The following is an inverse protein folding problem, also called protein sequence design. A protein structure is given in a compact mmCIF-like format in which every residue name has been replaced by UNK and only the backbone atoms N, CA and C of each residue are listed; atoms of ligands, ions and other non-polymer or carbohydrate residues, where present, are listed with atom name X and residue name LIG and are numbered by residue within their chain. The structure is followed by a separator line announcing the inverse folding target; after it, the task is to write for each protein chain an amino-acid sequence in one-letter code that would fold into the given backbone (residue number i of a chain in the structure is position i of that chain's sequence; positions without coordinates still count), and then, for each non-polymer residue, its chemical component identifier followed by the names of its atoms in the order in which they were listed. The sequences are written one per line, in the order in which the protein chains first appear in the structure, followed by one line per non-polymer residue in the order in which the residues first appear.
data_IF_170764364702
#
_entry.id   IF_170764364702
#
_cell.length_a   1.000
_cell.length_b   1.000
_cell.length_c   1.000
_cell.angle_alpha   90.00
_cell.angle_beta   90.00
_cell.angle_gamma   90.00
#
_symmetry.space_group_name_H-M   'P 1'
#
loop_
_entity.id
_entity.type
_entity.pdbx_description
1 polymer ?
#
# COMPACT_ATOMS: atom_id res chain seq x y z
N UNK A 1 -51.85 48.93 31.73
CA UNK A 1 -51.39 49.53 31.77
C UNK A 1 -50.16 49.92 30.88
N UNK A 2 -49.78 49.92 29.72
CA UNK A 2 -50.79 51.14 29.26
C UNK A 2 -51.04 51.13 27.64
N UNK A 3 -52.25 51.88 26.91
CA UNK A 3 -52.51 52.37 25.86
C UNK A 3 -52.14 53.39 25.45
N UNK A 4 -51.95 53.45 24.16
CA UNK A 4 -51.50 54.80 23.14
C UNK A 4 -50.77 54.82 21.67
N UNK A 5 -51.10 55.06 20.80
CA UNK A 5 -51.90 55.47 19.90
C UNK A 5 -51.85 55.79 18.58
N UNK A 6 -52.60 55.36 17.54
CA UNK A 6 -53.04 55.31 16.42
C UNK A 6 -52.70 56.92 15.73
N UNK A 7 -52.51 56.49 14.08
CA UNK A 7 -52.45 57.89 13.62
C UNK A 7 -52.21 56.35 12.14
N UNK A 8 -52.53 55.98 10.72
CA UNK A 8 -53.56 56.67 10.11
C UNK A 8 -52.23 57.11 8.70
N UNK A 9 -52.55 55.57 7.78
CA UNK A 9 -52.03 56.47 6.39
C UNK A 9 -53.24 55.82 5.16
N UNK A 10 -53.55 56.50 4.15
CA UNK A 10 -54.48 56.43 3.74
C UNK A 10 -54.48 55.90 2.38
N UNK A 11 -55.60 54.77 2.34
CA UNK A 11 -55.59 53.92 1.21
C UNK A 11 -55.16 54.64 -0.30
N UNK A 12 -54.06 53.49 -1.03
CA UNK A 12 -53.90 53.78 -2.51
C UNK A 12 -54.25 52.95 -3.35
N UNK A 13 -55.44 52.92 -3.52
CA UNK A 13 -55.70 52.25 -4.61
C UNK A 13 -55.43 51.62 -5.54
N UNK A 14 -54.55 50.54 -5.41
CA UNK A 14 -53.58 49.74 -6.38
C UNK A 14 -55.15 49.68 -7.34
N UNK A 15 -54.44 50.34 -8.75
CA UNK A 15 -54.82 49.61 -9.95
C UNK A 15 -54.50 48.51 -10.81
N UNK A 16 -55.47 47.59 -11.10
CA UNK A 16 -55.51 46.42 -11.05
C UNK A 16 -54.57 45.34 -12.93
N UNK A 17 -54.24 47.17 -13.55
CA UNK A 17 -54.14 46.84 -14.92
C UNK A 17 -52.74 46.49 -15.24
N UNK A 18 -51.22 46.02 -14.44
CA UNK A 18 -50.54 46.06 -14.67
C UNK A 18 -49.52 44.23 -14.67
N UNK A 19 -50.38 43.60 -14.91
CA UNK A 19 -50.38 42.12 -13.86
C UNK A 19 -50.21 41.12 -15.54
N UNK A 20 -50.75 42.06 -17.05
CA UNK A 20 -50.73 41.18 -17.96
C UNK A 20 -49.34 41.12 -19.24
N UNK A 21 -48.26 42.20 -18.90
CA UNK A 21 -47.45 41.76 -19.83
C UNK A 21 -45.77 41.06 -19.00
N UNK A 22 -46.23 40.91 -17.65
CA UNK A 22 -44.86 40.05 -17.01
C UNK A 22 -45.17 38.72 -17.38
N UNK A 23 -46.17 38.02 -17.70
CA UNK A 23 -46.62 36.62 -17.77
C UNK A 23 -45.96 36.52 -19.81
N UNK A 24 -46.05 36.87 -20.61
CA UNK A 24 -45.71 37.07 -22.24
C UNK A 24 -44.41 37.00 -22.22
N UNK A 25 -43.51 37.63 -21.68
CA UNK A 25 -41.79 38.03 -21.17
C UNK A 25 -41.33 37.12 -20.99
N UNK A 26 -41.65 36.32 -19.75
CA UNK A 26 -41.41 35.05 -19.12
C UNK A 26 -41.37 34.01 -19.83
N UNK A 27 -42.62 33.57 -20.80
CA UNK A 27 -43.20 32.76 -22.04
C UNK A 27 -42.32 33.07 -22.96
N UNK A 28 -41.86 33.51 -23.67
CA UNK A 28 -41.10 34.08 -24.58
C UNK A 28 -39.72 33.79 -24.26
N UNK A 29 -39.30 34.26 -23.32
CA UNK A 29 -37.74 34.07 -22.46
C UNK A 29 -37.78 32.16 -22.26
N UNK A 30 -39.08 31.68 -21.92
CA UNK A 30 -38.68 30.14 -21.78
C UNK A 30 -38.45 29.58 -22.96
N UNK A 31 -39.26 29.75 -24.63
CA UNK A 31 -39.61 29.40 -25.25
C UNK A 31 -38.02 28.91 -26.10
N UNK A 32 -37.53 30.52 -25.84
CA UNK A 32 -36.35 30.73 -26.63
C UNK A 32 -35.23 29.79 -25.99
N UNK A 33 -35.39 29.55 -24.61
CA UNK A 33 -33.83 28.44 -23.65
C UNK A 33 -34.09 27.33 -24.45
N UNK A 34 -35.73 26.75 -24.24
CA UNK A 34 -36.08 25.23 -24.51
C UNK A 34 -35.40 25.01 -26.02
N UNK A 35 -35.40 26.29 -27.35
CA UNK A 35 -34.94 26.14 -28.41
C UNK A 35 -33.66 25.77 -28.39
N UNK A 36 -32.93 26.83 -27.71
CA UNK A 36 -31.15 27.10 -27.75
C UNK A 36 -30.76 25.57 -27.13
N UNK A 37 -31.47 25.05 -26.11
CA UNK A 37 -31.07 23.23 -25.55
C UNK A 37 -30.98 22.07 -26.27
N UNK A 38 -32.19 22.30 -27.30
CA UNK A 38 -32.35 21.28 -28.28
C UNK A 38 -31.72 21.45 -29.22
N UNK A 39 -31.31 22.58 -30.05
CA UNK A 39 -29.98 22.79 -30.49
C UNK A 39 -28.57 22.02 -30.12
N UNK A 40 -28.70 22.56 -29.09
CA UNK A 40 -27.08 21.72 -28.73
C UNK A 40 -27.56 20.37 -28.06
N UNK A 41 -28.79 19.64 -28.40
CA UNK A 41 -28.63 18.30 -27.77
C UNK A 41 -28.39 17.54 -29.31
N UNK A 42 -29.08 18.35 -30.13
CA UNK A 42 -28.40 17.97 -31.51
C UNK A 42 -26.98 17.55 -32.00
N UNK A 43 -26.43 18.81 -31.84
CA UNK A 43 -25.32 19.13 -32.44
C UNK A 43 -24.31 18.21 -31.18
N UNK A 44 -24.72 17.65 -30.23
CA UNK A 44 -23.71 16.87 -29.24
C UNK A 44 -23.79 15.24 -29.33
N UNK A 45 -25.03 14.76 -30.27
CA UNK A 45 -24.86 13.41 -29.99
C UNK A 45 -24.66 12.60 -30.92
N UNK A 46 -23.63 13.08 -31.84
CA UNK A 46 -22.17 11.85 -32.49
C UNK A 46 -21.12 12.03 -31.85
N UNK A 47 -20.63 12.93 -30.62
CA UNK A 47 -20.15 13.19 -29.95
C UNK A 47 -20.08 12.15 -28.92
N UNK A 48 -21.64 12.39 -28.35
CA UNK A 48 -22.09 11.50 -26.95
C UNK A 48 -22.07 9.77 -27.26
N UNK A 49 -22.65 9.45 -28.23
CA UNK A 49 -22.48 8.02 -28.86
C UNK A 49 -20.95 7.52 -29.29
N UNK A 50 -19.82 8.35 -29.75
CA UNK A 50 -18.43 8.14 -29.70
C UNK A 50 -18.38 7.62 -27.98
N UNK A 51 -18.35 8.62 -27.03
CA UNK A 51 -18.02 7.90 -25.81
C UNK A 51 -18.75 7.40 -25.42
N UNK A 52 -19.87 6.75 -25.36
CA UNK A 52 -20.86 5.78 -24.68
C UNK A 52 -20.61 4.52 -25.03
N UNK A 53 -20.01 4.62 -27.04
CA UNK A 53 -18.84 3.34 -26.90
C UNK A 53 -18.01 3.12 -26.67
N UNK A 54 -17.26 4.26 -26.53
CA UNK A 54 -15.48 4.25 -25.81
C UNK A 54 -15.86 3.85 -24.22
N UNK A 55 -17.00 4.19 -23.07
CA UNK A 55 -17.25 3.48 -22.43
C UNK A 55 -17.44 2.08 -21.94
N UNK A 56 -18.20 1.94 -23.00
CA UNK A 56 -18.74 -0.06 -23.24
C UNK A 56 -17.84 -0.79 -23.45
N UNK A 57 -16.75 -0.35 -24.54
CA UNK A 57 -15.64 -1.11 -24.95
C UNK A 57 -14.89 -1.38 -23.63
N UNK A 58 -14.71 -0.36 -22.57
CA UNK A 58 -13.29 -0.26 -21.36
C UNK A 58 -13.98 -0.54 -19.76
N UNK A 59 -15.31 -1.21 -19.71
CA UNK A 59 -16.02 -1.30 -18.18
C UNK A 59 -15.36 -2.33 -17.85
N UNK A 60 -14.86 -3.27 -18.72
CA UNK A 60 -14.13 -4.52 -17.77
C UNK A 60 -12.87 -4.09 -17.04
N UNK A 61 -12.30 -2.93 -17.58
CA UNK A 61 -10.62 -3.02 -16.88
C UNK A 61 -10.66 -2.61 -15.70
N UNK A 62 -11.68 -2.04 -15.02
CA UNK A 62 -11.45 -2.06 -13.76
C UNK A 62 -11.59 -3.45 -12.45
N UNK A 63 -12.95 -4.25 -13.35
CA UNK A 63 -13.24 -5.73 -12.32
C UNK A 63 -11.84 -6.49 -12.75
N UNK A 64 -11.29 -6.42 -14.00
CA UNK A 64 -9.74 -7.37 -14.59
C UNK A 64 -8.89 -7.15 -13.50
N UNK A 65 -8.48 -5.39 -13.06
CA UNK A 65 -7.17 -4.58 -12.46
C UNK A 65 -7.29 -5.71 -11.01
N UNK A 66 -8.78 -5.61 -10.38
CA UNK A 66 -8.70 -5.88 -9.19
C UNK A 66 -8.58 -7.23 -9.27
N UNK A 67 -8.73 -8.68 -10.20
CA UNK A 67 -8.42 -9.71 -10.30
C UNK A 67 -6.54 -9.76 -10.40
N UNK A 68 -5.74 -9.06 -10.50
CA UNK A 68 -4.66 -9.10 -11.10
C UNK A 68 -3.55 -8.83 -9.87
N UNK A 69 -4.13 -7.83 -9.14
CA UNK A 69 -3.63 -7.17 -7.79
C UNK A 69 -3.04 -8.63 -6.72
N UNK A 70 -4.12 -9.65 -6.53
CA UNK A 70 -3.64 -10.88 -5.61
C UNK A 70 -2.87 -11.90 -6.79
N UNK A 71 -3.35 -12.36 -7.91
CA UNK A 71 -2.26 -12.99 -8.49
C UNK A 71 -0.14 -12.02 -8.56
N UNK A 72 -0.42 -11.22 -8.58
CA UNK A 72 0.62 -10.32 -9.00
C UNK A 72 1.44 -10.77 -7.18
N UNK A 73 0.80 -10.00 -6.27
CA UNK A 73 1.14 -10.40 -4.69
C UNK A 73 1.68 -12.13 -4.65
N UNK A 74 0.78 -13.33 -5.05
CA UNK A 74 0.81 -14.37 -4.73
C UNK A 74 2.23 -14.88 -5.69
N UNK A 75 2.58 -14.42 -6.86
CA UNK A 75 3.64 -14.37 -7.38
C UNK A 75 4.91 -14.21 -6.75
N UNK A 76 5.02 -12.98 -6.61
CA UNK A 76 6.05 -12.45 -5.78
C UNK A 76 6.29 -12.76 -4.57
N UNK A 77 5.10 -13.42 -3.85
CA UNK A 77 6.10 -13.82 -2.56
C UNK A 77 6.35 -15.68 -3.19
N UNK A 78 6.23 -16.35 -4.36
CA UNK A 78 6.59 -17.50 -4.99
C UNK A 78 7.99 -17.31 -5.55
N UNK A 79 8.29 -15.91 -5.93
CA UNK A 79 9.15 -15.44 -6.35
C UNK A 79 10.64 -15.90 -4.86
N UNK A 80 9.44 -15.36 -4.62
CA UNK A 80 11.14 -14.81 -3.11
C UNK A 80 11.73 -16.44 -2.53
N UNK A 81 10.57 -17.10 -2.01
CA UNK A 81 10.79 -18.42 -1.39
C UNK A 81 11.52 -19.07 -2.84
N UNK A 82 11.39 -19.07 -4.10
CA UNK A 82 11.99 -19.58 -5.15
C UNK A 82 13.13 -19.16 -5.16
N UNK A 83 13.60 -18.03 -4.64
CA UNK A 83 15.22 -17.15 -4.75
C UNK A 83 15.80 -17.81 -3.48
N UNK A 84 14.70 -17.69 -2.81
CA UNK A 84 15.85 -18.54 -1.33
C UNK A 84 16.46 -19.79 -1.25
N UNK A 85 15.40 -20.50 -1.96
CA UNK A 85 16.00 -21.66 -2.17
C UNK A 85 16.73 -22.22 -3.43
N UNK A 86 17.14 -21.03 -4.38
CA UNK A 86 18.07 -21.25 -5.01
C UNK A 86 19.28 -20.54 -4.48
N UNK A 87 19.29 -19.55 -3.71
CA UNK A 87 20.59 -19.07 -2.90
C UNK A 87 20.63 -20.41 -1.90
N UNK A 88 20.04 -21.35 -1.29
CA UNK A 88 20.15 -22.27 -0.42
C UNK A 88 20.99 -23.28 -1.43
N UNK A 89 20.08 -23.99 -2.53
CA UNK A 89 21.01 -24.70 -3.41
C UNK A 89 22.30 -24.54 -3.75
N UNK A 90 22.79 -23.05 -4.06
CA UNK A 90 23.71 -22.85 -4.88
C UNK A 90 25.09 -22.72 -3.31
N UNK A 91 24.24 -22.02 -2.17
CA UNK A 91 25.34 -22.43 -1.19
C UNK A 91 25.78 -23.94 -1.04
N UNK A 92 25.11 -24.58 -1.24
CA UNK A 92 25.09 -26.04 -0.95
C UNK A 92 26.45 -26.92 -1.84
N UNK A 93 25.87 -26.36 -3.11
CA UNK A 93 26.56 -26.65 -4.56
C UNK A 93 27.88 -26.30 -4.17
N UNK A 94 28.35 -24.97 -3.57
CA UNK A 94 29.65 -24.38 -3.28
C UNK A 94 30.32 -25.72 -2.45
N UNK A 95 29.84 -25.36 -1.35
CA UNK A 95 29.94 -26.71 0.20
C UNK A 95 30.28 -28.33 -0.73
N UNK A 96 29.50 -28.77 -1.79
CA UNK A 96 29.99 -30.10 -2.23
C UNK A 96 30.71 -29.83 -3.03
N UNK A 97 31.14 -28.84 -4.10
CA UNK A 97 32.38 -28.26 -4.81
C UNK A 97 33.63 -28.34 -3.83
N UNK A 98 33.81 -27.74 -2.99
CA UNK A 98 34.89 -27.55 -1.72
C UNK A 98 35.05 -28.81 -1.43
N UNK A 99 34.29 -30.11 -0.76
CA UNK A 99 34.45 -31.23 -0.63
C UNK A 99 35.41 -32.18 -1.28
N UNK A 100 34.70 -32.02 -2.84
CA UNK A 100 35.22 -32.70 -3.48
C UNK A 100 36.55 -31.96 -4.10
N UNK A 101 37.11 -31.22 -3.99
CA UNK A 101 38.53 -30.38 -4.24
C UNK A 101 39.11 -31.08 -3.56
N UNK A 102 38.82 -31.11 -2.08
CA UNK A 102 39.76 -31.53 -1.25
C UNK A 102 40.23 -32.78 -1.12
N UNK A 103 38.53 -33.74 -1.49
CA UNK A 103 38.77 -35.18 -1.71
C UNK A 103 40.17 -35.66 -2.56
N UNK A 104 39.53 -35.03 -3.97
CA UNK A 104 40.72 -34.96 -5.43
C UNK A 104 41.87 -35.04 -4.89
N UNK A 105 42.09 -33.83 -4.21
CA UNK A 105 43.71 -33.31 -3.92
C UNK A 105 44.15 -34.50 -2.56
N UNK A 106 43.79 -34.82 -1.77
CA UNK A 106 43.83 -35.79 -0.93
C UNK A 106 44.35 -37.25 -2.03
N UNK A 107 42.87 -37.40 -2.68
CA UNK A 107 43.84 -38.95 -3.77
C UNK A 107 44.87 -38.56 -4.32
N UNK A 108 45.14 -37.19 -5.04
CA UNK A 108 46.17 -36.97 -5.77
C UNK A 108 47.71 -37.28 -5.49
N UNK A 109 47.50 -37.19 -3.38
CA UNK A 109 48.67 -36.76 -3.10
C UNK A 109 50.01 -37.92 -2.59
N UNK A 110 51.33 -37.81 -2.92
CA UNK A 110 51.88 -38.71 -2.88
C UNK A 110 51.84 -39.42 -1.58
N UNK A 111 51.76 -38.77 -0.41
CA UNK A 111 52.05 -39.40 0.80
C UNK A 111 50.29 -39.84 1.33
N UNK A 112 49.39 -39.51 0.62
CA UNK A 112 47.63 -40.80 0.90
C UNK A 112 48.41 -41.89 0.11
N UNK A 113 48.97 -42.12 -1.40
CA UNK A 113 49.35 -43.28 -1.85
C UNK A 113 50.10 -44.30 -0.79
N UNK A 114 50.80 -43.48 -0.19
CA UNK A 114 52.04 -44.26 0.63
C UNK A 114 51.03 -44.82 2.20
N UNK A 115 49.74 -43.92 2.84
CA UNK A 115 49.47 -44.81 4.07
C UNK A 115 48.01 -44.72 4.11
N UNK A 116 47.35 -43.91 3.18
CA UNK A 116 46.03 -44.41 3.22
C UNK A 116 44.66 -44.64 1.77
N UNK A 117 44.88 -45.80 1.34
CA UNK A 117 44.19 -46.11 0.26
C UNK A 117 42.90 -45.83 0.45
N UNK A 118 42.67 -44.15 -0.85
CA UNK A 118 41.51 -43.52 -1.00
C UNK A 118 40.52 -44.54 -0.91
N UNK A 119 39.27 -44.41 -1.06
CA UNK A 119 37.86 -45.24 -0.85
C UNK A 119 37.51 -44.95 -2.34
N UNK A 120 37.83 -45.58 -3.75
CA UNK A 120 37.02 -44.83 -4.66
C UNK A 120 35.54 -44.86 -5.03
N UNK A 121 34.88 -45.50 -3.86
CA UNK A 121 33.56 -45.51 -3.42
C UNK A 121 32.91 -44.28 -3.00
N UNK A 122 33.56 -43.68 -2.09
CA UNK A 122 33.31 -42.30 -1.58
C UNK A 122 33.74 -41.18 -2.72
N UNK A 123 34.70 -41.54 -3.25
CA UNK A 123 34.86 -40.24 -4.53
C UNK A 123 33.39 -40.35 -5.34
N UNK A 124 33.31 -41.38 -5.76
CA UNK A 124 31.85 -41.67 -6.63
C UNK A 124 30.67 -41.26 -5.92
N UNK A 125 30.27 -41.41 -4.50
CA UNK A 125 29.44 -40.94 -3.81
C UNK A 125 29.46 -39.65 -3.74
N UNK A 126 30.39 -38.59 -3.58
CA UNK A 126 30.67 -37.14 -3.38
C UNK A 126 30.63 -36.33 -5.21
N UNK A 127 30.77 -37.36 -6.22
CA UNK A 127 30.63 -37.05 -7.59
C UNK A 127 29.16 -36.84 -7.92
N UNK A 128 28.37 -37.90 -7.59
CA UNK A 128 27.06 -37.98 -7.45
C UNK A 128 26.20 -36.94 -6.77
N UNK A 129 26.59 -36.93 -5.32
CA UNK A 129 25.86 -35.93 -5.01
C UNK A 129 26.33 -34.41 -5.08
N UNK A 130 27.54 -33.91 -5.77
CA UNK A 130 27.61 -32.77 -6.78
C UNK A 130 26.65 -32.80 -7.72
N UNK A 131 26.90 -33.74 -8.79
CA UNK A 131 25.61 -33.50 -10.13
C UNK A 131 24.38 -33.39 -9.47
N UNK A 132 23.98 -34.46 -8.68
CA UNK A 132 22.52 -34.16 -8.19
C UNK A 132 22.46 -32.79 -7.88
N UNK A 133 23.00 -31.89 -6.62
CA UNK A 133 22.63 -30.87 -6.25
C UNK A 133 22.74 -29.40 -7.26
N UNK A 134 23.58 -29.71 -8.43
CA UNK A 134 24.06 -28.85 -10.08
C UNK A 134 22.79 -29.26 -10.30
N UNK A 135 22.25 -30.58 -10.65
CA UNK A 135 20.66 -30.46 -11.77
C UNK A 135 19.74 -29.89 -10.66
N UNK A 136 19.34 -30.11 -9.63
CA UNK A 136 18.95 -29.53 -8.05
C UNK A 136 18.85 -27.72 -8.42
N UNK A 137 19.76 -27.08 -8.13
CA UNK A 137 19.95 -26.34 -8.73
C UNK A 137 19.63 -25.32 -9.96
N UNK A 138 20.01 -26.08 -10.88
CA UNK A 138 19.95 -25.23 -12.41
C UNK A 138 18.03 -25.94 -12.29
N UNK A 139 17.24 -26.64 -12.18
CA UNK A 139 16.01 -26.52 -11.74
C UNK A 139 15.16 -25.54 -11.00
N UNK A 140 15.73 -25.09 -10.35
CA UNK A 140 15.15 -23.47 -9.81
C UNK A 140 15.66 -22.85 -10.04
N UNK A 141 16.59 -22.52 -10.65
CA UNK A 141 16.96 -21.66 -11.15
C UNK A 141 15.62 -21.40 -12.49
N UNK A 142 15.66 -22.32 -13.25
CA UNK A 142 14.38 -22.57 -14.67
C UNK A 142 13.50 -21.84 -14.18
N UNK A 143 12.94 -22.67 -13.11
CA UNK A 143 11.37 -22.27 -12.34
C UNK A 143 11.43 -20.86 -11.98
N UNK A 144 12.73 -20.21 -11.58
CA UNK A 144 12.62 -18.71 -10.83
C UNK A 144 12.16 -17.64 -12.04
N UNK A 145 13.31 -18.45 -13.36
CA UNK A 145 12.94 -17.43 -14.13
C UNK A 145 11.59 -17.61 -14.93
N UNK A 146 10.73 -18.48 -14.81
CA UNK A 146 9.33 -18.69 -15.21
C UNK A 146 8.73 -17.60 -14.17
N UNK A 147 8.70 -18.09 -13.09
CA UNK A 147 8.15 -17.27 -12.46
C UNK A 147 8.40 -15.34 -12.29
N UNK A 148 9.91 -15.04 -13.20
CA UNK A 148 9.97 -13.96 -13.30
C UNK A 148 9.56 -13.39 -14.40
N UNK A 149 9.50 -14.33 -15.43
CA UNK A 149 8.69 -14.02 -16.65
C UNK A 149 6.86 -13.59 -16.34
N UNK A 150 6.62 -14.65 -15.92
CA UNK A 150 4.99 -14.49 -15.55
C UNK A 150 4.46 -13.62 -14.78
N UNK A 151 5.74 -12.80 -14.05
CA UNK A 151 5.45 -11.81 -13.02
C UNK A 151 5.53 -10.48 -14.36
N UNK A 152 6.68 -10.30 -15.03
CA UNK A 152 6.63 -9.40 -15.95
C UNK A 152 5.35 -9.01 -16.79
N UNK A 153 5.26 -10.49 -17.69
CA UNK A 153 3.57 -10.43 -18.25
C UNK A 153 2.63 -10.17 -17.35
N UNK A 154 2.15 -9.89 -16.22
CA UNK A 154 1.39 -9.51 -15.30
C UNK A 154 1.41 -8.35 -15.12
N UNK A 155 2.18 -7.92 -14.96
CA UNK A 155 3.01 -6.46 -14.71
C UNK A 155 2.36 -5.38 -16.10
N UNK A 156 2.86 -6.06 -17.32
CA UNK A 156 2.43 -5.52 -18.64
C UNK A 156 0.87 -5.40 -18.60
N UNK A 157 0.25 -6.71 -18.20
CA UNK A 157 -1.40 -6.73 -18.61
C UNK A 157 -1.88 -5.72 -17.59
N UNK A 158 -1.18 -5.34 -16.29
CA UNK A 158 -1.72 -4.62 -15.49
C UNK A 158 -1.32 -3.09 -15.70
N UNK A 159 -0.40 -2.67 -16.49
CA UNK A 159 -0.16 -1.56 -17.25
C UNK A 159 -1.15 -1.17 -18.47
N UNK A 160 -1.57 -1.93 -19.23
CA UNK A 160 -2.44 -1.67 -20.25
C UNK A 160 -3.56 -1.29 -20.00
N UNK A 161 -4.08 -2.98 -18.55
CA UNK A 161 -5.81 -2.43 -18.29
C UNK A 161 -5.77 -1.17 -17.71
N UNK A 162 -4.57 -0.17 -16.81
CA UNK A 162 -4.72 0.74 -16.30
C UNK A 162 -4.77 1.84 -17.25
N UNK A 163 -3.91 1.66 -18.48
CA UNK A 163 -4.34 2.67 -19.82
C UNK A 163 -5.80 2.33 -19.81
N UNK A 164 -5.86 1.51 -20.25
CA UNK A 164 -7.88 1.75 -20.83
C UNK A 164 -8.68 1.92 -19.28
N UNK A 165 -8.16 1.64 -18.16
CA UNK A 165 -9.28 1.96 -17.06
C UNK A 165 -9.46 3.82 -17.16
N UNK A 166 -7.99 4.37 -17.19
CA UNK A 166 -7.28 5.75 -17.41
C UNK A 166 -8.48 6.34 -18.63
N UNK A 167 -8.05 5.61 -19.94
CA UNK A 167 -9.52 5.83 -21.00
C UNK A 167 -10.71 5.86 -20.50
N UNK A 168 -11.03 4.69 -20.03
CA UNK A 168 -12.33 4.84 -19.20
C UNK A 168 -13.05 6.05 -18.65
N UNK A 169 -12.34 6.29 -17.55
CA UNK A 169 -12.33 7.92 -16.61
C UNK A 169 -12.38 9.17 -17.81
N UNK A 170 -11.69 9.04 -18.50
CA UNK A 170 -11.65 10.01 -19.56
C UNK A 170 -12.71 9.95 -20.35
N UNK A 171 -13.09 9.13 -20.60
CA UNK A 171 -14.57 9.28 -21.65
C UNK A 171 -15.84 9.30 -20.79
N UNK A 172 -15.92 8.74 -19.61
CA UNK A 172 -17.20 9.50 -18.75
C UNK A 172 -16.98 10.92 -18.25
N UNK A 173 -15.65 11.53 -17.90
CA UNK A 173 -15.46 12.94 -17.93
C UNK A 173 -15.99 13.53 -18.60
N UNK A 174 -15.56 13.39 -20.35
CA UNK A 174 -16.01 13.73 -21.47
C UNK A 174 -17.54 13.78 -21.45
N UNK A 175 -18.07 12.68 -21.32
CA UNK A 175 -19.47 12.54 -21.10
C UNK A 175 -20.08 13.93 -20.09
N UNK A 176 -20.07 13.57 -18.87
CA UNK A 176 -20.22 14.67 -18.15
C UNK A 176 -19.65 15.93 -18.49
N UNK A 177 -18.66 16.72 -18.89
CA UNK A 177 -18.29 18.06 -19.68
C UNK A 177 -19.06 18.04 -20.88
N UNK A 178 -20.11 17.36 -21.53
CA UNK A 178 -21.07 17.31 -22.64
C UNK A 178 -22.21 18.12 -22.40
N UNK A 179 -22.41 16.48 -21.34
CA UNK A 179 -23.47 16.82 -20.33
C UNK A 179 -24.04 18.07 -20.30
N UNK A 180 -22.88 18.72 -19.14
CA UNK A 180 -22.60 20.15 -18.51
C UNK A 180 -23.00 21.06 -19.56
N UNK A 181 -22.34 21.21 -20.83
CA UNK A 181 -22.31 22.13 -21.76
C UNK A 181 -23.38 22.22 -22.20
N UNK A 182 -24.20 20.82 -22.62
CA UNK A 182 -25.74 21.03 -23.49
C UNK A 182 -26.65 21.52 -22.78
N UNK A 183 -26.81 20.47 -21.06
CA UNK A 183 -27.56 21.57 -20.03
C UNK A 183 -27.15 22.79 -19.06
N UNK A 184 -26.00 23.20 -19.47
CA UNK A 184 -25.89 24.22 -18.76
C UNK A 184 -27.19 25.62 -19.14
N UNK A 185 -27.16 25.78 -18.31
CA UNK A 185 -28.89 27.04 -18.29
C UNK A 185 -30.07 26.64 -17.67
N UNK A 186 -31.48 27.12 -17.57
CA UNK A 186 -32.62 26.82 -16.81
C UNK A 186 -32.83 25.38 -17.63
N UNK A 187 -33.51 24.19 -16.82
CA UNK A 187 -33.69 23.17 -16.88
C UNK A 187 -34.92 23.04 -18.67
N UNK A 188 -34.47 22.22 -19.77
CA UNK A 188 -35.31 22.35 -21.01
C UNK A 188 -36.59 21.94 -20.51
N UNK A 189 -37.55 23.12 -20.52
CA UNK A 189 -38.84 22.33 -20.14
C UNK A 189 -39.89 21.19 -20.78
N UNK A 190 -39.04 20.44 -21.55
CA UNK A 190 -39.00 19.41 -22.61
C UNK A 190 -39.09 17.89 -21.38
N UNK A 191 -39.62 17.84 -20.38
CA UNK A 191 -39.99 16.82 -19.81
C UNK A 191 -39.99 17.38 -18.29
N UNK A 192 -41.31 16.29 -17.36
CA UNK A 192 -41.55 16.67 -16.12
C UNK A 192 -40.58 15.98 -15.05
N UNK A 193 -39.47 16.16 -15.24
CA UNK A 193 -38.17 15.63 -14.58
C UNK A 193 -37.26 16.75 -13.98
N UNK A 194 -37.30 17.19 -12.85
CA UNK A 194 -36.51 18.72 -12.49
C UNK A 194 -34.84 17.48 -12.11
N UNK A 195 -34.33 18.26 -13.80
CA UNK A 195 -32.30 17.72 -13.82
C UNK A 195 -32.10 18.58 -12.74
N UNK A 196 -32.07 19.26 -12.69
CA UNK A 196 -31.50 20.25 -11.30
C UNK A 196 -31.53 20.13 -10.08
N UNK A 197 -32.71 19.24 -9.90
CA UNK A 197 -32.32 18.41 -8.46
C UNK A 197 -31.89 17.47 -8.68
N UNK A 198 -32.17 16.42 -9.57
CA UNK A 198 -31.16 15.40 -9.27
C UNK A 198 -29.45 15.87 -9.40
N UNK A 199 -28.95 16.91 -10.03
CA UNK A 199 -27.79 17.41 -10.19
C UNK A 199 -27.31 18.08 -8.77
N UNK A 200 -28.44 18.51 -8.17
CA UNK A 200 -28.03 19.00 -6.73
C UNK A 200 -27.98 17.85 -5.48
N UNK A 201 -28.73 16.78 -5.50
CA UNK A 201 -28.50 15.46 -5.47
C UNK A 201 -26.92 14.92 -5.82
N UNK A 202 -26.94 14.86 -6.90
CA UNK A 202 -25.21 14.51 -7.36
C UNK A 202 -24.23 15.47 -6.44
N UNK A 203 -24.57 16.50 -6.27
CA UNK A 203 -23.21 17.44 -5.99
C UNK A 203 -23.14 17.57 -4.67
N UNK A 204 -24.78 17.40 -3.55
CA UNK A 204 -24.72 16.85 -2.56
C UNK A 204 -24.01 15.70 -1.94
N UNK A 205 -23.88 14.59 -2.63
CA UNK A 205 -23.60 12.91 -2.79
C UNK A 205 -21.89 13.03 -2.47
N UNK A 206 -21.61 14.27 -4.09
CA UNK A 206 -20.24 14.08 -4.10
C UNK A 206 -19.49 14.83 -2.94
N UNK A 207 -19.92 15.73 -2.45
CA UNK A 207 -19.59 16.60 -1.02
C UNK A 207 -19.51 15.61 0.27
N UNK A 208 -20.51 14.52 0.38
CA UNK A 208 -19.88 13.84 1.39
C UNK A 208 -18.77 13.01 0.85
N UNK A 209 -18.88 12.07 0.04
CA UNK A 209 -17.92 11.06 -0.90
C UNK A 209 -16.56 12.26 -0.52
N UNK A 210 -16.08 12.98 -0.52
CA UNK A 210 -14.92 13.91 -0.54
C UNK A 210 -14.60 14.16 0.64
N UNK A 211 -15.57 14.41 1.34
CA UNK A 211 -15.23 14.43 2.96
C UNK A 211 -14.76 13.27 3.51
N UNK A 212 -15.57 12.44 3.52
CA UNK A 212 -15.09 10.91 3.67
C UNK A 212 -14.09 10.30 3.20
N UNK A 213 -13.63 10.87 1.90
CA UNK A 213 -12.07 10.22 1.32
C UNK A 213 -11.25 11.12 1.69
N UNK A 214 -11.33 12.13 2.18
CA UNK A 214 -10.19 13.22 2.86
C UNK A 214 -10.20 12.86 4.26
N UNK A 215 -10.92 12.62 4.89
CA UNK A 215 -10.82 11.99 6.51
C UNK A 215 -9.58 10.53 6.00
N UNK A 216 -10.57 9.70 5.06
CA UNK A 216 -9.90 8.03 4.89
C UNK A 216 -7.91 8.54 4.30
N UNK A 217 -7.75 9.19 3.69
CA UNK A 217 -6.30 9.47 3.49
C UNK A 217 -5.71 9.92 4.61
N UNK A 218 -6.14 11.06 5.70
CA UNK A 218 -5.43 11.39 7.23
C UNK A 218 -5.11 10.72 7.37
N UNK A 219 -6.64 9.69 8.07
CA UNK A 219 -6.13 8.44 8.76
C UNK A 219 -5.04 7.18 8.46
N UNK A 220 -5.11 6.62 7.20
CA UNK A 220 -4.09 6.28 6.23
C UNK A 220 -2.57 6.48 6.37
N UNK A 221 -2.23 8.12 6.24
CA UNK A 221 -1.40 8.39 6.52
C UNK A 221 -0.60 8.41 7.81
N UNK A 222 -1.55 8.74 8.75
CA UNK A 222 -1.43 8.64 10.79
C UNK A 222 -1.28 6.82 10.68
N UNK A 223 -1.73 6.16 10.38
CA UNK A 223 -1.34 4.85 10.41
C UNK A 223 -0.17 4.33 10.25
N UNK A 224 -0.01 4.37 8.69
CA UNK A 224 1.27 4.60 8.06
C UNK A 224 2.48 4.56 8.88
N UNK A 225 2.95 5.77 9.46
CA UNK A 225 3.43 6.33 10.20
C UNK A 225 3.43 5.76 12.00
N UNK A 226 2.61 5.32 12.20
CA UNK A 226 2.95 4.34 13.45
C UNK A 226 3.15 2.97 13.31
N UNK A 227 2.96 2.29 12.04
CA UNK A 227 3.13 1.17 11.77
C UNK A 227 4.83 1.09 11.06
N UNK A 228 5.74 2.77 10.53
CA UNK A 228 6.73 2.16 10.37
C UNK A 228 7.29 2.44 11.77
N UNK A 229 7.04 3.43 12.70
CA UNK A 229 7.50 3.85 13.90
C UNK A 229 7.34 2.26 14.76
N UNK A 230 6.63 1.44 14.91
CA UNK A 230 6.62 0.06 15.31
C UNK A 230 7.14 -1.10 14.31
N UNK A 231 7.50 -0.96 13.23
CA UNK A 231 8.42 -1.28 12.28
C UNK A 231 9.99 -1.43 12.58
N UNK A 232 10.60 0.26 13.11
CA UNK A 232 11.42 0.45 13.61
C UNK A 232 11.91 -0.50 14.58
N UNK A 233 10.59 -0.38 15.81
CA UNK A 233 11.20 -0.76 16.99
C UNK A 233 11.45 -2.30 17.03
N UNK A 234 10.64 -3.09 16.31
CA UNK A 234 11.06 -4.47 15.87
C UNK A 234 12.34 -4.71 15.36
N UNK A 235 12.73 -3.77 14.25
CA UNK A 235 14.13 -3.80 13.95
C UNK A 235 15.29 -4.08 15.03
N UNK A 236 15.04 -2.80 15.98
CA UNK A 236 15.72 -2.45 17.11
C UNK A 236 15.97 -3.96 18.27
N UNK A 237 15.01 -4.74 17.72
CA UNK A 237 14.30 -5.70 19.07
C UNK A 237 15.16 -6.69 18.08
N UNK A 238 15.18 -7.13 16.64
CA UNK A 238 15.71 -8.02 15.64
C UNK A 238 17.50 -7.93 16.19
N UNK A 239 18.21 -7.00 16.15
CA UNK A 239 19.86 -6.42 16.20
C UNK A 239 19.51 -6.83 17.81
N UNK A 240 18.92 -6.43 18.73
CA UNK A 240 19.49 -7.22 20.46
C UNK A 240 19.07 -8.59 20.35
N UNK A 241 18.27 -9.29 19.95
CA UNK A 241 18.17 -10.61 19.65
C UNK A 241 19.34 -11.46 19.22
N UNK A 242 20.08 -10.63 17.76
CA UNK A 242 21.27 -10.82 17.12
C UNK A 242 22.06 -10.90 18.29
N UNK A 243 22.38 -9.42 19.08
CA UNK A 243 23.51 -9.32 19.91
C UNK A 243 23.23 -10.59 21.28
N UNK A 244 22.53 -10.69 21.84
CA UNK A 244 21.91 -11.49 23.26
C UNK A 244 22.43 -13.23 22.28
N UNK A 245 22.70 -13.03 21.04
CA UNK A 245 23.09 -14.36 20.25
C UNK A 245 24.51 -14.61 20.59
N UNK A 246 25.07 -14.09 20.13
CA UNK A 246 26.95 -13.90 20.09
C UNK A 246 27.28 -13.36 21.25
N UNK A 247 26.47 -13.08 22.43
CA UNK A 247 26.95 -12.62 24.11
C UNK A 247 27.08 -14.30 24.26
N UNK A 248 25.62 -14.73 24.15
CA UNK A 248 25.81 -16.48 24.64
C UNK A 248 26.88 -17.21 23.86
N UNK A 249 27.00 -17.25 22.79
CA UNK A 249 28.26 -17.59 22.34
C UNK A 249 29.75 -17.12 22.83
N UNK A 250 29.80 -16.25 22.52
CA UNK A 250 31.13 -15.95 23.92
C UNK A 250 30.99 -16.27 24.92
N UNK A 251 30.23 -16.51 26.13
CA UNK A 251 29.71 -16.50 27.40
C UNK A 251 30.02 -18.26 27.37
N UNK A 252 29.56 -18.89 25.93
CA UNK A 252 30.22 -20.24 26.20
C UNK A 252 31.11 -20.96 25.89
N UNK A 253 31.65 -20.14 24.77
CA UNK A 253 33.19 -20.45 23.92
C UNK A 253 34.17 -20.45 25.26
N UNK A 254 33.76 -19.05 26.14
CA UNK A 254 34.65 -19.12 27.19
C UNK A 254 34.77 -19.77 28.39
N UNK A 255 33.35 -20.69 28.45
CA UNK A 255 33.43 -22.14 28.94
C UNK A 255 33.91 -23.34 28.95
N UNK A 256 34.29 -23.22 27.49
CA UNK A 256 35.13 -24.68 26.65
C UNK A 256 36.45 -24.82 27.22
N UNK A 257 36.59 -24.78 29.04
CA UNK A 257 37.15 -25.40 29.42
C UNK A 257 38.03 -26.73 28.39
N UNK A 258 38.99 -27.56 27.38
CA UNK A 258 39.29 -28.37 27.05
C UNK A 258 39.15 -29.38 28.20
N UNK A 259 37.89 -30.22 28.15
CA UNK A 259 38.40 -32.00 28.94
C UNK A 259 38.14 -32.83 27.51
N UNK A 260 39.04 -33.11 26.86
CA UNK A 260 40.31 -34.75 26.65
C UNK A 260 39.35 -34.88 25.30
N UNK A 261 40.13 -34.27 24.01
CA UNK A 261 40.22 -35.04 23.38
C UNK A 261 41.92 -34.62 22.02
N UNK A 262 42.60 -35.70 22.19
CA UNK A 262 43.96 -35.06 21.12
C UNK A 262 43.79 -34.83 20.31
N UNK A 263 43.01 -35.20 19.26
CA UNK A 263 42.91 -34.42 17.86
C UNK A 263 42.20 -32.82 18.30
N UNK A 264 42.02 -31.99 18.96
CA UNK A 264 41.59 -31.06 19.11
C UNK A 264 42.97 -30.14 19.16
N UNK A 265 44.19 -30.70 19.10
CA UNK A 265 45.15 -29.92 18.87
C UNK A 265 45.33 -28.51 18.16
N UNK A 266 45.10 -28.81 16.64
CA UNK A 266 45.10 -28.23 15.52
C UNK A 266 43.82 -26.59 16.22
N UNK A 267 43.44 -26.99 17.04
CA UNK A 267 42.04 -25.33 16.89
C UNK A 267 42.99 -25.07 18.39
N UNK A 268 44.11 -25.50 18.56
CA UNK A 268 44.65 -24.48 19.46
C UNK A 268 45.43 -23.22 19.40
N UNK A 269 45.36 -22.73 17.98
CA UNK A 269 45.67 -21.69 17.45
C UNK A 269 44.75 -20.28 17.70
N UNK A 270 44.48 -20.01 18.47
CA UNK A 270 44.00 -18.74 18.61
C UNK A 270 42.22 -18.90 19.21
N UNK A 271 42.22 -19.07 21.09
CA UNK A 271 41.15 -18.92 21.57
C UNK A 271 40.52 -17.53 21.83
N UNK A 272 41.56 -16.94 21.57
CA UNK A 272 41.01 -14.80 21.20
C UNK A 272 40.35 -14.56 20.48
N UNK A 273 40.64 -15.22 19.44
CA UNK A 273 40.13 -14.91 18.05
C UNK A 273 38.75 -15.00 17.54
N UNK A 274 37.99 -16.20 18.13
CA UNK A 274 36.31 -16.37 18.68
C UNK A 274 35.46 -14.87 19.20
N UNK A 275 36.44 -14.79 20.57
CA UNK A 275 35.51 -13.95 21.28
C UNK A 275 35.93 -12.32 21.32
N UNK A 276 36.56 -11.84 20.82
CA UNK A 276 37.02 -10.42 20.39
C UNK A 276 36.34 -10.32 18.73
N UNK A 277 35.61 -11.33 17.66
CA UNK A 277 35.27 -11.02 16.84
C UNK A 277 33.59 -11.30 17.11
N UNK A 278 32.69 -12.02 18.52
CA UNK A 278 31.60 -12.12 19.21
C UNK A 278 31.13 -10.72 19.83
N UNK A 279 32.19 -9.97 20.56
CA UNK A 279 32.39 -8.63 21.33
C UNK A 279 32.22 -8.12 19.91
N UNK A 280 32.78 -7.91 18.55
CA UNK A 280 32.78 -7.21 17.33
C UNK A 280 31.05 -7.04 16.88
N UNK A 281 31.14 -8.47 16.65
CA UNK A 281 29.72 -8.59 15.72
C UNK A 281 28.92 -8.27 17.03
N UNK A 282 28.75 -8.45 18.19
CA UNK A 282 28.07 -8.26 19.45
C UNK A 282 27.49 -6.58 19.16
N UNK A 283 28.73 -5.72 19.24
CA UNK A 283 28.67 -3.85 19.40
C UNK A 283 28.18 -3.66 18.03
N UNK A 284 28.58 -3.87 16.96
CA UNK A 284 28.27 -3.54 15.90
C UNK A 284 26.41 -3.68 15.66
N UNK A 285 25.65 -4.97 16.03
CA UNK A 285 24.10 -4.74 16.36
C UNK A 285 23.87 -3.97 17.12
N UNK A 286 24.34 -3.63 18.31
CA UNK A 286 23.81 -2.56 19.52
C UNK A 286 24.19 -1.04 18.91
N UNK A 287 25.43 -1.12 18.14
CA UNK A 287 25.29 0.30 17.21
C UNK A 287 23.86 0.83 16.64
N UNK A 288 23.16 -0.27 16.13
CA UNK A 288 21.96 -0.26 15.09
C UNK A 288 20.89 0.59 15.87
N UNK A 289 20.35 -0.02 17.34
CA UNK A 289 19.51 0.00 17.85
C UNK A 289 19.41 1.45 18.72
N UNK A 290 20.11 2.26 18.96
CA UNK A 290 19.53 3.58 18.64
C UNK A 290 18.91 4.09 17.14
N UNK A 291 19.75 3.90 16.30
CA UNK A 291 19.27 4.73 15.04
C UNK A 291 17.87 4.33 14.64
N UNK A 292 17.61 3.07 15.34
CA UNK A 292 16.69 2.66 14.83
C UNK A 292 15.08 2.97 15.74
N UNK A 293 15.66 3.52 17.33
CA UNK A 293 14.84 4.13 18.07
C UNK A 293 14.43 5.40 17.69
N UNK A 294 15.81 6.14 17.10
CA UNK A 294 15.25 7.78 16.49
C UNK A 294 14.58 8.00 15.31
N UNK A 295 14.44 6.94 14.51
CA UNK A 295 13.53 6.84 13.67
C UNK A 295 12.09 6.27 13.80
N UNK A 296 12.02 5.26 14.83
CA UNK A 296 10.31 5.11 15.18
C UNK A 296 10.27 6.29 16.26
N UNK A 297 10.95 7.57 16.74
CA UNK A 297 10.75 8.57 17.65
C UNK A 297 10.30 9.84 16.09
N UNK A 298 10.96 9.89 15.84
CA UNK A 298 10.84 10.49 14.07
C UNK A 298 9.24 10.16 13.61
N UNK A 299 8.82 9.35 13.71
CA UNK A 299 7.58 8.84 12.59
C UNK A 299 6.65 8.97 13.81
N UNK A 300 6.58 8.73 14.93
CA UNK A 300 5.80 8.99 15.80
C UNK A 300 5.88 10.89 16.14
N UNK A 301 6.50 11.33 16.19
CA UNK A 301 6.37 12.95 16.02
C UNK A 301 5.44 13.21 14.79
N UNK A 302 5.97 12.76 13.76
CA UNK A 302 4.63 12.97 12.16
C UNK A 302 3.64 12.91 12.57
N UNK A 303 3.23 11.41 13.12
CA UNK A 303 2.08 10.98 13.59
C UNK A 303 1.35 11.87 14.36
N UNK A 304 1.90 12.45 15.48
CA UNK A 304 1.79 13.22 16.23
C UNK A 304 1.30 14.78 15.86
N UNK A 305 1.75 14.72 14.85
CA UNK A 305 1.62 16.54 14.04
C UNK A 305 0.46 16.49 13.17
N UNK A 306 0.24 15.01 12.63
CA UNK A 306 -0.77 14.94 12.07
C UNK A 306 -2.05 14.89 12.46
N UNK A 307 -2.13 13.92 13.58
CA UNK A 307 -3.40 13.62 14.63
C UNK A 307 -3.20 13.67 16.16
N UNK A 308 -3.20 15.07 16.61
CA UNK A 308 -2.86 15.32 18.19
C UNK A 308 -3.99 15.13 19.03
N UNK A 309 -5.11 14.73 18.54
CA UNK A 309 -6.59 14.82 19.62
C UNK A 309 -6.52 12.97 19.63
N UNK A 310 -6.22 12.45 18.63
CA UNK A 310 -6.40 10.91 19.12
C UNK A 310 -5.10 10.12 19.45
N UNK A 311 -4.02 10.53 19.11
CA UNK A 311 -3.13 9.80 19.82
C UNK A 311 -2.49 10.58 21.59
N UNK A 312 -2.84 9.32 22.11
CA UNK A 312 -2.29 9.60 23.61
C UNK A 312 -1.64 10.87 24.04
N UNK A 313 -1.72 11.89 24.97
CA UNK A 313 -1.10 13.10 25.46
C UNK A 313 0.37 12.15 25.91
N UNK A 314 0.25 11.08 26.19
CA UNK A 314 1.37 10.63 26.80
C UNK A 314 2.27 9.88 25.79
N UNK A 315 1.80 9.74 24.78
CA UNK A 315 2.91 8.86 23.49
C UNK A 315 4.09 9.75 23.52
N UNK A 316 5.14 9.31 24.20
CA UNK A 316 6.39 9.13 24.32
C UNK A 316 7.01 8.03 24.44
N UNK A 317 8.03 7.48 23.77
CA UNK A 317 8.22 6.23 23.81
C UNK A 317 9.35 6.14 24.90
N UNK A 318 9.81 5.29 26.38
CA UNK A 318 9.80 4.92 27.22
C UNK A 318 11.31 5.47 26.67
N UNK A 319 12.21 5.72 27.78
CA UNK A 319 13.76 6.14 27.39
C UNK A 319 14.20 4.58 27.29
N UNK A 320 14.76 4.35 26.48
CA UNK A 320 15.57 3.12 26.17
C UNK A 320 16.87 3.11 26.74
N UNK A 321 17.86 2.72 28.13
CA UNK A 321 19.03 2.70 28.08
C UNK A 321 20.01 1.96 27.15
N UNK A 322 20.29 1.70 25.91
CA UNK A 322 21.55 1.11 25.12
C UNK A 322 22.52 0.87 25.60
N UNK A 323 22.54 -1.21 25.58
CA UNK A 323 23.59 -1.75 26.80
C UNK A 323 25.06 -1.10 25.37
N UNK A 324 26.08 -0.83 26.02
CA UNK A 324 27.44 -0.06 25.40
C UNK A 324 27.14 1.57 25.10
N UNK A 325 26.18 1.75 25.54
CA UNK A 325 25.96 3.57 25.34
C UNK A 325 26.29 4.08 26.80
N UNK A 326 27.33 5.11 26.26
CA UNK A 326 27.83 5.72 28.03
C UNK A 326 28.69 5.35 28.88
N UNK A 327 29.14 5.38 29.78
CA UNK A 327 29.63 4.79 30.89
C UNK A 327 29.26 3.94 31.85
N UNK A 328 28.74 3.02 30.69
CA UNK A 328 28.54 1.38 32.14
C UNK A 328 29.43 0.91 32.56
N UNK A 329 29.73 0.68 33.48
CA UNK A 329 30.56 -0.04 33.81
C UNK A 329 31.02 -1.20 33.83
N UNK A 330 29.79 -2.12 33.21
CA UNK A 330 30.01 -3.13 32.44
C UNK A 330 30.53 -3.38 31.30
N UNK A 331 30.56 -2.71 30.70
CA UNK A 331 30.94 -2.11 29.29
C UNK A 331 32.60 -2.35 29.65
N UNK A 332 32.80 -1.37 31.04
CA UNK A 332 34.52 -0.64 31.28
C UNK A 332 35.23 -1.60 31.31
N UNK A 333 34.68 -2.55 32.16
CA UNK A 333 35.00 -3.64 33.08
C UNK A 333 35.33 -4.51 32.14
N UNK A 334 34.23 -5.01 30.82
CA UNK A 334 34.17 -6.16 30.13
C UNK A 334 35.61 -6.13 28.78
N UNK A 335 35.49 -4.71 28.46
CA UNK A 335 36.76 -4.13 27.38
C UNK A 335 37.97 -4.56 28.14
N UNK A 336 38.24 -4.03 29.73
CA UNK A 336 40.03 -4.26 30.62
C UNK A 336 39.97 -4.94 31.70
N UNK A 337 39.27 -6.28 31.03
CA UNK A 337 39.29 -7.52 31.91
C UNK A 337 39.05 -8.56 31.16
N UNK A 338 38.10 -8.82 30.22
CA UNK A 338 37.64 -9.42 29.39
C UNK A 338 37.12 -11.00 30.20
N UNK A 339 36.46 -11.15 31.02
CA UNK A 339 35.99 -12.34 32.18
C UNK A 339 34.96 -12.78 31.76
N UNK A 340 34.86 -14.43 31.63
CA UNK A 340 33.21 -14.50 32.12
C UNK A 340 32.16 -14.18 32.86
N UNK A 341 32.69 -13.12 33.64
CA UNK A 341 32.16 -12.43 34.89
C UNK A 341 31.53 -11.15 34.28
N UNK A 342 32.46 -10.43 33.43
CA UNK A 342 32.23 -9.27 32.58
C UNK A 342 31.54 -9.51 32.01
N UNK A 343 31.55 -10.72 30.90
CA UNK A 343 30.65 -10.86 29.43
C UNK A 343 29.37 -11.25 30.09
N UNK A 344 29.27 -11.88 31.17
CA UNK A 344 27.66 -12.15 31.86
C UNK A 344 26.65 -10.53 32.75
N UNK A 345 27.83 -10.05 33.17
CA UNK A 345 27.15 -8.61 33.27
C UNK A 345 27.01 -7.49 32.08
N UNK A 346 27.15 -7.85 30.85
CA UNK A 346 26.99 -7.28 29.87
C UNK A 346 25.72 -7.70 29.20
N UNK A 347 25.79 -8.96 28.98
CA UNK A 347 24.67 -9.87 28.58
C UNK A 347 23.41 -9.91 29.56
N UNK A 348 23.61 -9.17 30.67
CA UNK A 348 22.79 -9.01 31.39
C UNK A 348 21.96 -7.68 31.06
N UNK A 349 22.81 -6.22 30.54
CA UNK A 349 22.73 -5.24 30.17
C UNK A 349 22.35 -5.39 28.80
N UNK A 350 22.40 -6.67 27.59
CA UNK A 350 21.28 -6.66 26.84
C UNK A 350 20.19 -6.89 27.18
N UNK A 351 19.75 -7.69 28.05
CA UNK A 351 18.63 -8.36 28.10
C UNK A 351 17.69 -7.22 29.31
N UNK A 352 18.26 -6.09 29.89
CA UNK A 352 17.73 -4.75 30.55
C UNK A 352 17.30 -3.76 28.82
N UNK A 353 18.04 -3.83 28.02
CA UNK A 353 17.95 -3.48 26.85
C UNK A 353 16.75 -3.50 25.97
N UNK A 354 16.85 -5.13 26.00
CA UNK A 354 15.74 -5.46 25.53
C UNK A 354 14.15 -5.36 26.23
N UNK A 355 14.28 -5.46 27.24
CA UNK A 355 12.81 -5.26 28.16
C UNK A 355 12.71 -3.47 27.72
N UNK A 356 13.12 -3.07 27.90
CA UNK A 356 12.98 -1.64 27.66
C UNK A 356 12.48 -1.31 25.97
N UNK A 357 13.14 -2.28 25.07
CA UNK A 357 12.74 -1.44 23.89
C UNK A 357 11.22 -2.39 24.00
N UNK A 358 10.80 -3.54 24.33
CA UNK A 358 9.96 -4.16 24.55
C UNK A 358 8.79 -3.24 24.93
N UNK A 359 9.05 -2.76 26.31
CA UNK A 359 7.69 -1.69 26.47
C UNK A 359 7.37 -0.30 25.72
N UNK A 360 8.33 -0.03 24.76
CA UNK A 360 8.39 0.79 23.69
C UNK A 360 7.25 0.23 22.69
N UNK A 361 7.27 -1.01 22.44
CA UNK A 361 6.24 -1.91 21.61
C UNK A 361 5.10 -2.07 22.00
N UNK A 362 5.36 -2.46 23.14
CA UNK A 362 3.68 -2.48 24.26
C UNK A 362 2.74 -1.12 24.14
N UNK A 363 3.34 0.34 23.58
CA UNK A 363 2.93 2.08 24.07
C UNK A 363 2.33 1.84 22.57
N UNK A 364 3.34 1.18 21.19
CA UNK A 364 2.57 1.48 20.33
C UNK A 364 1.70 0.62 19.56
N UNK A 365 1.90 -0.96 19.94
CA UNK A 365 0.97 -1.81 19.13
C UNK A 365 -0.14 -1.56 19.50
N UNK A 366 -1.40 -1.03 20.73
CA UNK A 366 -2.60 -0.45 20.95
C UNK A 366 -3.10 0.89 19.86
N UNK A 367 -1.98 1.45 20.23
CA UNK A 367 -2.02 2.71 18.92
C UNK A 367 -1.94 2.52 17.58
N UNK A 368 -1.38 1.74 16.69
CA UNK A 368 -1.68 1.19 15.94
C UNK A 368 -2.20 0.67 15.04
N UNK A 369 -2.76 -0.53 16.08
CA UNK A 369 -4.12 -1.42 16.39
C UNK A 369 -5.33 -0.31 16.41
N UNK A 370 -5.20 0.75 17.04
CA UNK A 370 -6.35 1.82 16.93
C UNK A 370 -6.34 2.49 15.83
N UNK A 371 -5.39 3.09 15.19
CA UNK A 371 -5.13 3.62 14.05
C UNK A 371 -5.79 3.06 12.71
N UNK A 372 -5.74 1.65 12.41
CA UNK A 372 -5.94 0.44 11.53
C UNK A 372 -7.57 0.41 11.72
N UNK A 373 -8.36 -0.09 13.34
CA UNK A 373 -9.48 0.19 13.22
C UNK A 373 -10.24 1.35 13.14
N UNK A 374 -9.64 2.65 12.88
CA UNK A 374 -9.84 4.15 12.31
C UNK A 374 -10.08 3.90 10.41
N UNK A 375 -8.99 3.79 10.36
CA UNK A 375 -9.13 3.62 8.96
C UNK A 375 -10.19 2.61 8.36
N UNK A 376 -10.25 1.14 9.09
CA UNK A 376 -11.32 0.22 8.51
C UNK A 376 -12.66 0.73 9.20
N UNK A 377 -12.94 1.45 9.77
CA UNK A 377 -14.51 2.38 10.23
C UNK A 377 -14.67 3.15 9.56
N UNK A 378 -13.79 4.08 8.89
CA UNK A 378 -13.87 4.84 7.62
C UNK A 378 -14.25 4.38 6.26
N UNK A 379 -13.37 2.75 6.13
CA UNK A 379 -13.61 2.60 4.59
C UNK A 379 -15.43 1.98 4.63
N UNK A 380 -15.61 0.92 5.83
CA UNK A 380 -16.93 0.87 6.19
C UNK A 380 -18.01 2.03 5.60
N UNK A 381 -17.60 3.33 6.46
CA UNK A 381 -18.31 4.87 6.19
C UNK A 381 -18.44 5.04 4.79
N UNK A 382 -17.44 4.68 4.25
CA UNK A 382 -17.10 5.59 2.58
C UNK A 382 -18.13 4.00 1.56
N UNK A 383 -18.39 2.98 1.80
CA UNK A 383 -18.74 1.94 1.16
C UNK A 383 -20.34 2.83 0.61
N UNK A 384 -20.92 2.99 1.67
CA UNK A 384 -22.49 3.36 1.12
C UNK A 384 -22.25 4.77 0.84
N UNK A 385 -21.54 5.62 1.01
CA UNK A 385 -21.53 7.11 0.53
C UNK A 385 -21.26 7.03 -1.61
N UNK A 386 -20.24 6.07 -1.79
CA UNK A 386 -19.46 5.71 -2.42
C UNK A 386 -20.94 5.09 -3.79
N UNK A 387 -21.77 4.65 -2.93
CA UNK A 387 -22.59 3.45 -3.64
C UNK A 387 -24.04 4.41 -3.57
N UNK A 388 -23.93 5.17 -3.20
CA UNK A 388 -24.81 6.41 -2.71
C UNK A 388 -24.35 7.85 -4.34
N UNK A 389 -23.39 8.13 -4.12
CA UNK A 389 -23.12 8.68 -5.40
C UNK A 389 -22.76 7.93 -7.03
N UNK A 390 -22.34 6.59 -6.88
CA UNK A 390 -22.30 5.90 -8.25
C UNK A 390 -23.76 5.91 -8.60
N UNK A 391 -24.99 5.78 -7.51
CA UNK A 391 -26.51 5.51 -8.00
C UNK A 391 -27.08 6.77 -8.71
N UNK A 392 -26.50 8.19 -7.76
CA UNK A 392 -27.34 9.31 -8.40
C UNK A 392 -26.54 9.56 -9.30
N UNK A 393 -25.50 10.08 -9.91
CA UNK A 393 -24.79 9.49 -10.85
C UNK A 393 -25.58 8.77 -12.10
N UNK A 394 -25.69 7.73 -11.79
CA UNK A 394 -26.53 6.57 -12.66
C UNK A 394 -27.62 7.46 -12.98
N UNK A 395 -28.63 7.63 -12.22
CA UNK A 395 -29.89 8.19 -12.57
C UNK A 395 -29.85 9.62 -13.25
N UNK A 396 -28.96 10.57 -12.63
CA UNK A 396 -29.13 11.46 -13.10
C UNK A 396 -28.43 11.23 -15.00
N UNK A 397 -27.37 10.57 -15.39
CA UNK A 397 -27.00 10.14 -16.50
C UNK A 397 -28.34 9.49 -17.12
N UNK A 398 -29.28 8.08 -16.60
CA UNK A 398 -30.39 8.30 -17.40
C UNK A 398 -31.50 8.98 -17.52
N UNK A 399 -31.53 9.96 -16.82
CA UNK A 399 -32.81 11.15 -17.16
C UNK A 399 -32.25 11.97 -18.18
N UNK A 400 -30.77 12.23 -18.53
CA UNK A 400 -30.64 13.14 -19.79
C UNK A 400 -30.51 12.15 -20.93
N UNK A 401 -30.11 10.90 -20.82
CA UNK A 401 -29.93 10.33 -21.80
C UNK A 401 -31.78 9.97 -22.48
N UNK A 402 -32.59 9.78 -21.26
CA UNK A 402 -33.97 9.73 -21.61
C UNK A 402 -34.49 11.08 -22.66
N UNK A 403 -33.85 12.25 -21.76
CA UNK A 403 -34.06 13.75 -22.37
C UNK A 403 -33.64 14.14 -24.05
N UNK A 404 -32.16 13.11 -24.35
CA UNK A 404 -31.82 13.25 -25.78
C UNK A 404 -32.55 12.85 -26.46
N UNK A 405 -33.19 10.98 -26.17
CA UNK A 405 -33.79 10.37 -26.79
C UNK A 405 -35.07 10.89 -27.49
N UNK A 406 -35.71 11.67 -26.28
CA UNK A 406 -37.34 12.15 -26.87
C UNK A 406 -36.65 13.10 -27.83
N UNK A 407 -35.81 14.69 -27.52
CA UNK A 407 -35.71 15.44 -28.48
C UNK A 407 -35.21 14.73 -29.93
N UNK A 408 -34.67 14.02 -30.06
CA UNK A 408 -34.08 13.20 -31.14
C UNK A 408 -35.09 13.20 -31.83
N UNK A 409 -36.11 12.33 -30.93
CA UNK A 409 -37.07 11.74 -31.52
C UNK A 409 -38.02 12.30 -32.24
N UNK A 410 -38.98 13.04 -31.35
CA UNK A 410 -39.38 15.12 -32.17
C UNK A 410 -38.49 15.50 -32.96
N UNK A 411 -37.56 15.23 -33.55
CA UNK A 411 -36.75 15.74 -34.29
C UNK A 411 -37.43 15.24 -36.16
N UNK A 412 -36.61 13.76 -35.94
CA UNK A 412 -37.49 12.49 -36.63
C UNK A 412 -38.29 12.41 -37.32
N UNK A 413 -39.45 12.29 -35.91
CA UNK A 413 -41.33 12.87 -35.99
C UNK A 413 -41.74 14.05 -36.91
N UNK A 414 -40.89 14.77 -36.76
CA UNK A 414 -41.21 16.54 -38.04
C UNK A 414 -40.47 16.22 -38.94
N UNK A 415 -40.52 14.75 -39.88
CA UNK A 415 -39.89 14.66 -41.25
C UNK A 415 -41.25 13.67 -41.67
N UNK A 416 -42.49 14.76 -41.79
CA UNK A 416 -43.52 14.44 -42.03
C UNK A 416 -43.31 14.09 -44.05
N UNK A 417 -43.80 12.59 -44.55
CA UNK A 417 -43.66 12.23 -45.56
C UNK A 417 -44.24 12.86 -46.93
N UNK A 418 -43.85 13.80 -47.70
CA UNK A 418 -44.32 14.35 -48.52
C UNK A 418 -44.76 12.92 -49.62
N UNK A 419 -46.02 12.80 -49.76
CA UNK A 419 -46.73 12.17 -50.60
C UNK A 419 -46.24 11.78 -51.70
N UNK A 420 -45.93 10.64 -52.31
CA UNK A 420 -45.66 11.00 -53.98
C UNK A 420 -46.66 11.93 -54.86
N UNK A 421 -46.34 12.52 -55.49
CA UNK A 421 -46.62 13.14 -56.52
C UNK A 421 -47.21 12.22 -57.69
N UNK A 422 -48.38 11.88 -58.17
CA UNK A 422 -48.75 11.07 -58.93
C UNK A 422 -48.79 11.80 -59.96
N UNK A 423 -47.98 12.15 -60.64
CA UNK A 423 -48.41 12.71 -62.15
C UNK A 423 -48.31 11.99 -63.64
#
# INVERSE_FOLDING_TARGET
MDAKDAKGSKGTTADPTTGQTDYKDAEDAKNTTSAATTSRIVAAAAERNRLVQQVAATQHAKATLGQLAPQITDLTNKGFDASQLVATLLAQLRDQRAALDKHQKRAGSSVSRLFHRSDPKALEAEEDAYYEAEAWAAKARVKLGRIDADLDALKQQRADLRARHDEHTAALNALDELYAGVFDGPSPDVGEGDEDAFEGAVQAAQAVYDAIQARLAHALAVAGHLNAARGSVVAALNHIASALQYSRQDIVDSNGVHHGSAASAASIVNPHFSSARADRLERDRLKLVPACLAEAEHHLALAKQMDPAHLSRFLLLPRVPVAGEGHSVANLLDQAVNTPLTDYLFHMEIEDTQEGVRACLDVLDPEAEQAEARVEAIRQEREPAEAALLEGRRQLLDLRVELFEKVLRARDGEKEVEPPAYG
#
